data_IF_654950911466
#
_entry.id   IF_654950911466
#
_cell.length_a   1.000
_cell.length_b   1.000
_cell.length_c   1.000
_cell.angle_alpha   90.00
_cell.angle_beta   90.00
_cell.angle_gamma   90.00
#
_symmetry.space_group_name_H-M   'P 1'
#
loop_
_entity.id
_entity.type
_entity.pdbx_description
1 polymer ?
#
# COMPACT_ATOMS: atom_id res chain seq x y z
N UNK A 1 -15.76 4.59 4.60
CA UNK A 1 -14.68 4.23 5.60
C UNK A 1 -13.45 4.93 6.23
N UNK A 2 -13.38 4.93 7.36
CA UNK A 2 -11.77 5.79 7.87
C UNK A 2 -10.90 5.10 7.22
N UNK A 3 -10.24 5.34 6.47
CA UNK A 3 -8.73 4.82 5.80
C UNK A 3 -7.61 5.06 6.99
N UNK A 4 -7.57 3.78 6.94
CA UNK A 4 -6.55 3.22 7.93
C UNK A 4 -4.88 2.63 7.65
N UNK A 5 -5.02 3.33 6.15
CA UNK A 5 -3.31 3.57 5.80
C UNK A 5 -3.13 4.65 5.54
N UNK A 6 -1.80 4.99 5.99
CA UNK A 6 -1.33 5.95 5.89
C UNK A 6 -0.59 6.41 4.59
N UNK A 7 -0.88 7.97 4.43
CA UNK A 7 -1.04 8.35 3.15
C UNK A 7 0.17 8.10 1.95
N UNK A 8 1.39 7.82 3.51
CA UNK A 8 2.81 7.70 2.91
C UNK A 8 2.85 6.22 1.99
N UNK A 9 2.29 5.07 2.82
CA UNK A 9 2.20 3.91 2.49
C UNK A 9 1.48 3.76 0.67
N UNK A 10 0.17 4.51 0.75
CA UNK A 10 -0.18 4.75 -0.22
C UNK A 10 0.37 5.60 -1.61
N UNK A 11 1.18 6.29 -1.37
CA UNK A 11 2.41 7.36 -2.00
C UNK A 11 3.38 6.23 -2.91
N UNK A 12 3.87 5.39 -2.04
CA UNK A 12 4.76 3.91 -2.11
C UNK A 12 4.31 3.31 -3.21
N UNK A 13 3.37 2.86 -2.58
CA UNK A 13 2.59 1.92 -3.32
C UNK A 13 2.23 2.60 -5.07
N UNK A 14 2.01 3.28 -5.19
CA UNK A 14 1.92 4.36 -6.34
C UNK A 14 3.21 4.82 -7.09
N UNK A 15 3.86 5.49 -6.31
CA UNK A 15 5.71 5.48 -7.12
C UNK A 15 6.30 4.19 -7.46
N UNK A 16 5.82 2.97 -6.79
CA UNK A 16 6.47 1.59 -6.64
C UNK A 16 5.73 0.74 -8.08
N UNK A 17 4.37 1.22 -8.50
CA UNK A 17 3.53 0.19 -9.53
C UNK A 17 3.98 0.83 -10.58
N UNK A 18 4.38 2.37 -10.79
CA UNK A 18 4.45 3.41 -11.73
C UNK A 18 5.76 2.84 -12.20
N UNK A 19 6.69 2.43 -11.49
CA UNK A 19 7.98 2.00 -11.79
C UNK A 19 8.35 0.87 -12.16
N UNK A 20 7.29 0.12 -11.73
CA UNK A 20 7.24 -1.63 -12.52
C UNK A 20 6.84 -1.48 -13.63
N UNK A 21 5.91 -0.69 -13.90
CA UNK A 21 5.43 -0.18 -15.54
C UNK A 21 6.06 0.07 -16.40
N UNK A 22 6.74 0.98 -16.17
CA UNK A 22 7.99 1.79 -16.93
C UNK A 22 9.06 0.92 -17.31
N UNK A 23 9.58 0.26 -15.99
CA UNK A 23 10.87 -0.79 -16.20
C UNK A 23 10.47 -1.78 -17.60
N UNK A 24 9.00 -2.53 -17.50
CA UNK A 24 8.31 -3.22 -17.81
C UNK A 24 8.27 -2.98 -19.49
N UNK A 25 8.34 -1.62 -19.58
CA UNK A 25 8.11 -0.85 -21.08
C UNK A 25 9.93 -0.82 -21.96
N UNK A 26 10.39 -0.45 -20.86
CA UNK A 26 12.30 -0.52 -21.45
C UNK A 26 12.55 -1.61 -21.53
N UNK A 27 11.93 -3.09 -21.25
CA UNK A 27 12.65 -4.19 -21.69
C UNK A 27 13.76 -4.47 -21.37
N UNK A 28 13.76 -4.44 -19.97
CA UNK A 28 14.66 -4.26 -19.07
C UNK A 28 15.36 -5.65 -18.98
N UNK A 29 14.49 -6.81 -18.66
CA UNK A 29 14.82 -8.20 -18.12
C UNK A 29 15.09 -9.09 -19.27
N UNK A 30 14.80 -8.71 -20.81
CA UNK A 30 14.82 -9.33 -21.95
C UNK A 30 14.22 -10.84 -21.80
N UNK A 31 13.39 -11.28 -20.58
CA UNK A 31 12.72 -12.07 -20.48
C UNK A 31 11.08 -11.98 -20.84
N UNK A 32 10.33 -12.43 -21.87
CA UNK A 32 8.94 -11.73 -21.75
C UNK A 32 8.49 -12.02 -21.11
N UNK A 33 8.01 -13.45 -20.31
CA UNK A 33 7.44 -14.29 -19.10
C UNK A 33 7.71 -13.10 -18.27
N UNK A 34 8.98 -12.12 -17.48
CA UNK A 34 9.08 -11.55 -16.80
C UNK A 34 8.59 -10.56 -16.78
N UNK A 35 8.73 -9.49 -18.13
CA UNK A 35 7.79 -8.26 -18.37
C UNK A 35 6.02 -8.33 -18.14
N UNK A 36 5.79 -9.57 -18.64
CA UNK A 36 4.26 -9.56 -17.68
C UNK A 36 4.39 -9.60 -16.73
N UNK A 37 4.64 -10.65 -16.03
CA UNK A 37 4.54 -10.49 -14.28
C UNK A 37 4.81 -9.25 -13.78
N UNK A 38 6.14 -8.90 -14.17
CA UNK A 38 6.05 -6.87 -14.08
C UNK A 38 5.04 -6.45 -14.17
N UNK A 39 4.35 -6.24 -15.26
CA UNK A 39 3.09 -5.51 -14.86
C UNK A 39 2.23 -5.63 -14.86
N UNK A 40 1.86 -7.27 -14.60
CA UNK A 40 0.28 -7.53 -13.73
C UNK A 40 0.81 -6.89 -12.30
N UNK A 41 1.89 -7.27 -11.52
CA UNK A 41 2.14 -6.50 -10.30
C UNK A 41 2.08 -5.06 -10.13
N UNK A 42 2.31 -4.64 -11.43
CA UNK A 42 2.57 -3.01 -11.15
C UNK A 42 0.93 -2.53 -11.26
N UNK A 43 -0.04 -3.20 -12.12
CA UNK A 43 -1.50 -3.02 -12.13
C UNK A 43 -1.90 -3.30 -10.66
N UNK A 44 -1.26 -4.06 -10.02
CA UNK A 44 -2.24 -4.77 -9.21
C UNK A 44 -1.39 -3.82 -8.13
N UNK A 45 -0.46 -3.77 -7.47
CA UNK A 45 -0.17 -2.06 -6.85
C UNK A 45 -0.72 -0.84 -6.79
N UNK A 46 -1.34 -0.59 -8.44
CA UNK A 46 -1.66 0.70 -8.52
C UNK A 46 -3.21 1.04 -8.07
N UNK A 47 -3.86 -0.40 -8.23
CA UNK A 47 -5.59 -0.62 -7.82
C UNK A 47 -4.94 -0.51 -6.59
N UNK A 48 -4.45 -1.37 -5.65
CA UNK A 48 -4.49 -1.50 -4.34
C UNK A 48 -4.27 0.52 -3.40
N UNK A 49 -3.23 0.87 -4.41
CA UNK A 49 -2.89 2.11 -3.85
C UNK A 49 -4.51 3.17 -4.39
N UNK A 50 -5.30 2.81 -5.08
CA UNK A 50 -6.31 3.83 -5.44
C UNK A 50 -7.57 3.61 -4.30
N UNK A 51 -7.68 1.84 -3.88
CA UNK A 51 -8.74 1.46 -2.95
C UNK A 51 -7.98 2.06 -1.83
N UNK A 52 -7.21 2.39 -1.51
CA UNK A 52 -6.62 2.44 -0.31
C UNK A 52 -6.92 1.83 1.03
N UNK A 53 -6.99 0.49 0.33
CA UNK A 53 -7.52 -1.01 1.30
C UNK A 53 -6.12 -2.02 0.69
N UNK A 54 -4.69 -2.40 1.85
CA UNK A 54 -4.46 -3.17 1.10
C UNK A 54 -4.78 -4.47 1.55
N UNK A 55 -5.49 -5.44 0.79
CA UNK A 55 -5.51 -6.95 1.20
C UNK A 55 -5.26 -7.60 2.03
N UNK A 56 -3.54 -7.22 2.08
CA UNK A 56 -2.74 -7.69 2.89
C UNK A 56 -2.74 -7.47 4.81
N UNK A 57 -3.14 -5.83 4.75
CA UNK A 57 -3.13 -5.85 5.96
C UNK A 57 -4.89 -6.30 6.42
N UNK A 58 -5.90 -6.24 5.37
CA UNK A 58 -6.82 -7.16 5.70
C UNK A 58 -6.97 -8.32 6.20
N UNK A 59 -5.90 -9.44 5.47
CA UNK A 59 -5.77 -10.69 5.76
C UNK A 59 -4.48 -10.99 7.20
N UNK A 60 -3.54 -9.60 7.62
CA UNK A 60 -2.55 -9.83 8.64
C UNK A 60 -3.68 -8.66 9.86
N UNK A 61 -4.75 -8.97 9.99
CA UNK A 61 -5.68 -8.23 11.10
C UNK A 61 -4.48 -7.45 11.94
N UNK A 62 -3.81 -6.67 11.22
CA UNK A 62 -3.28 -5.35 12.70
C UNK A 62 -4.42 -4.25 12.64
N UNK A 63 -5.28 -4.62 13.37
CA UNK A 63 -6.21 -3.60 13.79
C UNK A 63 -5.27 -2.75 14.54
N UNK A 64 -4.65 -1.19 13.99
CA UNK A 64 -3.97 -0.29 14.24
C UNK A 64 -5.23 0.62 14.51
N UNK A 65 -5.92 -0.13 15.47
CA UNK A 65 -7.16 0.90 16.62
C UNK A 65 -6.06 0.74 17.34
N UNK A 66 -5.36 2.61 16.99
CA UNK A 66 -5.02 3.36 18.08
C UNK A 66 -6.18 3.64 19.03
N UNK A 67 -6.50 2.63 19.72
CA UNK A 67 -7.23 3.31 20.97
C UNK A 67 -6.28 4.55 21.63
N UNK A 68 -6.68 5.80 21.02
CA UNK A 68 -6.04 7.17 22.59
C UNK A 68 -6.78 6.22 23.37
N UNK A 69 -5.90 6.21 23.92
CA UNK A 69 -5.71 5.84 25.97
C UNK A 69 -5.91 6.95 26.33
N UNK A 70 -7.14 7.51 26.50
CA UNK A 70 -7.56 8.51 27.20
C UNK A 70 -7.00 8.74 28.54
N UNK A 71 -5.89 8.61 28.69
CA UNK A 71 -5.28 9.14 29.99
C UNK A 71 -5.78 10.16 30.11
N UNK A 72 -6.79 10.19 31.54
CA UNK A 72 -7.80 11.20 32.37
C UNK A 72 -6.31 11.16 33.41
N UNK A 73 -6.15 12.73 32.97
CA UNK A 73 -5.19 12.86 34.40
C UNK A 73 -6.28 12.99 34.85
N UNK A 74 -5.96 12.65 36.48
CA UNK A 74 -7.01 12.86 37.84
C UNK A 74 -6.73 14.35 37.96
N UNK A 75 -7.78 15.07 37.99
CA UNK A 75 -8.38 16.16 38.34
C UNK A 75 -7.91 16.35 40.01
N UNK A 76 -7.35 17.73 40.65
CA UNK A 76 -7.57 17.78 41.83
C UNK A 76 -6.85 17.37 42.92
N UNK A 77 -6.46 17.68 44.04
CA UNK A 77 -6.66 18.87 44.82
C UNK A 77 -5.37 19.73 44.75
#
# INVERSE_FOLDING_TARGET
MKANINKLDRLFRLIFGIFLIVISQFNITNDPLLDVILLIIGIYLIISAVFNYCLIYLFLDYSSIKTKKHRRSPKKF
#
